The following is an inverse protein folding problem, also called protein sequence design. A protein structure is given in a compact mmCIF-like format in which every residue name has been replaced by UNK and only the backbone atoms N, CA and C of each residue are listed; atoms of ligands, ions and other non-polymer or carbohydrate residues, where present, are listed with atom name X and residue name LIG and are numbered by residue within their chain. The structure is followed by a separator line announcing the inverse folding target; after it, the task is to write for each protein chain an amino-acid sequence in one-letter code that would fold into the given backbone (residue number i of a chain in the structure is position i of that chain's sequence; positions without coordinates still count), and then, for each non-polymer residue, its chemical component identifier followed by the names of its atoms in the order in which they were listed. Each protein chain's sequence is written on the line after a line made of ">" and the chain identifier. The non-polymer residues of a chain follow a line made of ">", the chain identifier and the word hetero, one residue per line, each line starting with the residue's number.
data_IF_157149636459
#
_entry.id   IF_157149636459
#
_cell.length_a   1.000
_cell.length_b   1.000
_cell.length_c   1.000
_cell.angle_alpha   90.00
_cell.angle_beta   90.00
_cell.angle_gamma   90.00
#
_symmetry.space_group_name_H-M   'P 1'
#
loop_
_entity.id
_entity.type
_entity.pdbx_description
1 polymer ?
#
# COMPACT_ATOMS: atom_id res chain seq x y z
N UNK A 1 -6.23 9.80 -2.23
CA UNK A 1 -5.28 9.78 -3.36
C UNK A 1 -4.71 10.97 -3.77
N UNK A 2 -5.12 12.36 -4.32
CA UNK A 2 -4.16 13.49 -4.96
C UNK A 2 -3.58 13.73 -4.47
N UNK A 3 -3.47 14.35 -2.72
CA UNK A 3 -2.45 14.68 -1.67
C UNK A 3 -1.35 14.07 -1.83
N UNK A 4 -1.04 12.38 -2.23
CA UNK A 4 0.42 12.11 -2.13
C UNK A 4 0.76 11.78 -3.26
N UNK A 5 -0.15 11.89 -4.28
CA UNK A 5 0.26 11.57 -5.65
C UNK A 5 1.12 13.68 -6.07
N UNK A 6 0.43 14.26 -5.39
CA UNK A 6 0.85 15.86 -5.76
C UNK A 6 2.35 15.73 -5.24
N UNK A 7 2.75 15.38 -3.93
CA UNK A 7 3.93 15.84 -2.73
C UNK A 7 5.26 15.02 -3.96
N UNK A 8 4.36 13.35 -4.15
CA UNK A 8 5.58 12.64 -4.80
C UNK A 8 5.68 13.20 -6.40
N UNK A 9 5.09 13.79 -7.06
CA UNK A 9 5.13 14.29 -8.35
C UNK A 9 6.54 15.46 -8.06
N UNK A 10 5.83 16.09 -6.77
CA UNK A 10 6.60 17.60 -7.07
C UNK A 10 7.91 17.24 -6.44
N UNK A 11 8.16 15.96 -5.43
CA UNK A 11 10.05 15.68 -5.40
C UNK A 11 10.12 14.92 -6.51
N UNK A 12 9.38 14.27 -7.55
CA UNK A 12 9.66 13.33 -8.85
C UNK A 12 11.33 14.14 -9.17
N UNK A 13 11.55 15.07 -9.61
CA UNK A 13 12.78 16.01 -10.37
C UNK A 13 13.92 15.56 -9.87
N UNK A 14 13.99 15.30 -8.43
CA UNK A 14 14.69 15.51 -7.35
C UNK A 14 15.52 13.77 -6.73
N UNK A 15 14.63 12.77 -7.26
CA UNK A 15 14.39 11.49 -7.03
C UNK A 15 15.56 10.71 -8.12
N UNK A 16 16.80 10.22 -7.19
CA UNK A 16 18.44 9.55 -7.89
C UNK A 16 18.07 8.15 -8.59
N UNK A 17 17.12 7.98 -7.98
CA UNK A 17 17.07 6.21 -8.26
C UNK A 17 15.17 5.77 -7.84
N UNK A 18 14.71 4.60 -8.66
CA UNK A 18 13.96 4.36 -8.23
C UNK A 18 13.41 3.91 -6.63
N UNK A 19 14.94 3.12 -6.19
CA UNK A 19 14.83 3.09 -4.52
C UNK A 19 14.52 4.32 -3.81
N UNK A 20 14.84 5.09 -4.23
CA UNK A 20 14.26 6.78 -3.23
C UNK A 20 13.19 6.76 -3.76
N UNK A 21 12.29 6.54 -4.98
CA UNK A 21 11.10 6.78 -5.42
C UNK A 21 10.33 6.18 -4.36
N UNK A 22 10.83 4.77 -4.12
CA UNK A 22 10.22 3.99 -3.35
C UNK A 22 9.68 3.98 -1.87
N UNK A 23 11.06 4.36 -0.71
CA UNK A 23 11.36 4.68 0.21
C UNK A 23 10.46 6.19 0.80
N UNK A 24 10.40 7.30 -0.29
CA UNK A 24 9.63 8.25 -0.24
C UNK A 24 8.28 7.88 -0.20
N UNK A 25 7.76 7.22 -1.15
CA UNK A 25 6.61 6.88 -1.62
C UNK A 25 5.76 5.81 -0.39
N UNK A 26 6.88 5.04 -0.09
CA UNK A 26 6.49 4.20 1.41
C UNK A 26 6.27 5.07 2.54
N UNK A 27 6.83 6.30 2.98
CA UNK A 27 7.00 7.17 4.12
C UNK A 27 5.77 8.25 4.10
N UNK A 28 5.22 8.81 2.40
CA UNK A 28 4.01 9.32 2.26
C UNK A 28 2.71 8.80 2.37
N UNK A 29 2.90 7.25 2.41
CA UNK A 29 1.63 6.13 2.20
C UNK A 29 1.46 6.36 4.25
N UNK A 30 2.94 5.66 4.42
CA UNK A 30 2.31 5.75 6.38
C UNK A 30 2.11 7.02 6.64
N UNK A 31 2.57 8.07 6.21
CA UNK A 31 1.83 9.15 7.41
C UNK A 31 0.51 9.35 6.98
N UNK A 32 0.13 9.26 5.51
CA UNK A 32 -1.56 9.06 4.98
C UNK A 32 -2.28 8.20 5.60
N UNK A 33 -1.56 6.88 5.73
CA UNK A 33 -2.23 5.76 6.57
C UNK A 33 -2.64 6.10 8.22
N UNK A 34 -1.35 6.50 8.73
CA UNK A 34 -1.47 7.11 10.15
C UNK A 34 -2.79 8.02 10.34
N UNK A 35 -2.71 9.34 10.00
CA UNK A 35 -4.14 10.18 9.65
C UNK A 35 -5.16 9.61 9.61
N UNK A 36 -5.14 8.79 8.33
CA UNK A 36 -6.63 8.10 8.44
C UNK A 36 -7.06 7.13 9.54
N UNK A 37 -6.19 6.71 10.01
CA UNK A 37 -6.30 5.34 10.96
C UNK A 37 -6.79 6.18 11.99
N UNK A 38 -6.13 7.73 12.61
CA UNK A 38 -6.33 8.39 13.62
C UNK A 38 -7.71 8.87 13.48
N UNK A 39 -8.59 9.43 11.98
CA UNK A 39 -9.42 10.05 12.00
C UNK A 39 -10.66 8.57 12.04
N UNK A 40 -10.81 7.48 11.40
CA UNK A 40 -11.05 6.39 11.80
C UNK A 40 -11.43 6.04 13.59
N UNK A 41 -11.02 7.06 14.54
CA UNK A 41 -11.36 5.73 15.53
C UNK A 41 -12.54 6.62 16.59
N UNK A 42 -13.34 6.75 16.01
CA UNK A 42 -14.47 7.45 16.92
C UNK A 42 -15.75 6.50 17.52
N UNK A 43 -15.31 5.17 17.17
CA UNK A 43 -16.33 4.03 18.05
C UNK A 43 -15.15 2.97 18.83
N UNK A 44 -15.80 3.20 20.12
CA UNK A 44 -15.56 2.05 20.96
C UNK A 44 -16.47 1.45 20.64
N UNK A 45 -15.95 -0.21 20.02
CA UNK A 45 -17.61 -1.22 19.96
C UNK A 45 -16.82 -2.52 20.43
N UNK A 46 -17.75 -3.38 20.53
CA UNK A 46 -17.15 -4.44 20.94
C UNK A 46 -16.29 -5.64 20.00
N UNK A 47 -16.32 -5.08 18.78
CA UNK A 47 -16.07 -5.50 18.03
C UNK A 47 -14.17 -4.86 17.25
N UNK A 48 -13.48 -4.35 18.54
CA UNK A 48 -12.52 -3.43 18.45
C UNK A 48 -11.50 -4.46 17.56
N UNK A 49 -11.01 -5.79 17.89
CA UNK A 49 -10.22 -6.93 16.97
C UNK A 49 -10.18 -6.09 15.07
N UNK A 50 -12.12 -6.25 15.27
CA UNK A 50 -12.31 -6.87 13.77
C UNK A 50 -11.65 -4.76 13.06
N UNK A 51 -11.86 -4.07 13.92
CA UNK A 51 -11.40 -2.50 13.67
C UNK A 51 -9.41 -2.35 13.23
N UNK A 52 -9.19 -3.23 14.14
CA UNK A 52 -7.43 -3.01 14.29
C UNK A 52 -6.99 -4.04 13.08
N UNK A 53 -7.66 -4.86 12.75
CA UNK A 53 -7.29 -6.05 11.66
C UNK A 53 -7.85 -4.81 9.77
N UNK A 54 -9.08 -4.21 10.50
CA UNK A 54 -9.26 -3.25 8.98
C UNK A 54 -8.11 -2.39 9.33
N UNK A 55 -7.58 -1.31 10.23
CA UNK A 55 -6.86 -0.97 9.99
C UNK A 55 -5.35 -0.76 9.98
N UNK A 56 -4.42 -1.80 10.24
CA UNK A 56 -3.71 -2.88 9.76
C UNK A 56 -4.05 -2.81 8.10
N UNK A 57 -4.66 -3.64 7.66
CA UNK A 57 -5.06 -3.76 6.69
C UNK A 57 -5.27 -2.19 5.29
N UNK A 58 -5.72 -1.63 5.91
CA UNK A 58 -5.59 0.38 5.27
C UNK A 58 -4.73 0.17 5.32
N UNK A 59 -3.06 0.19 6.51
CA UNK A 59 -2.26 1.20 6.03
C UNK A 59 -1.45 0.24 5.36
N UNK A 60 -1.31 -1.18 5.41
CA UNK A 60 -0.32 -1.69 4.54
C UNK A 60 -0.79 -1.53 3.20
N UNK A 61 -1.95 -1.37 2.76
CA UNK A 61 -2.38 -1.02 1.53
C UNK A 61 -1.74 0.64 0.89
N UNK A 62 -2.36 1.47 1.61
CA UNK A 62 -1.50 2.30 1.35
C UNK A 62 -0.25 2.90 1.54
N UNK A 63 0.44 2.39 2.06
CA UNK A 63 1.80 2.14 2.03
C UNK A 63 2.60 1.83 0.76
N UNK A 64 2.03 0.36 0.67
CA UNK A 64 2.51 -0.31 -0.73
C UNK A 64 2.31 0.28 -1.61
N UNK A 65 1.07 0.38 -1.99
CA UNK A 65 0.56 1.54 -3.03
C UNK A 65 0.95 2.67 -3.45
N UNK A 66 1.71 3.50 -2.50
CA UNK A 66 2.36 4.72 -2.44
C UNK A 66 4.00 4.33 -2.58
N UNK A 67 4.27 3.20 -1.99
CA UNK A 67 5.97 3.25 -2.55
C UNK A 67 5.83 2.89 -4.01
N UNK A 68 5.24 1.83 -4.63
CA UNK A 68 5.05 1.53 -5.78
C UNK A 68 4.88 3.09 -6.66
N UNK A 69 4.25 4.05 -6.56
CA UNK A 69 3.54 5.04 -7.21
C UNK A 69 4.66 5.95 -7.10
N UNK A 70 5.55 5.77 -6.19
CA UNK A 70 6.62 6.72 -5.93
C UNK A 70 8.08 6.56 -6.89
N UNK A 71 7.91 4.85 -6.77
CA UNK A 71 9.09 4.34 -7.66
C UNK A 71 8.45 4.43 -8.79
N UNK A 72 7.50 4.39 -9.75
CA UNK A 72 6.97 4.92 -10.83
C UNK A 72 7.25 5.98 -11.46
N UNK A 73 6.98 7.13 -10.37
CA UNK A 73 7.19 8.70 -10.50
C UNK A 73 8.77 8.68 -10.96
N UNK A 74 9.58 8.57 -9.72
CA UNK A 74 10.93 8.34 -10.08
C UNK A 74 11.49 7.75 -11.62
N UNK A 75 11.25 6.27 -12.16
CA UNK A 75 11.49 6.12 -13.09
C UNK A 75 10.64 6.74 -14.49
N UNK A 76 9.74 7.17 -14.02
CA UNK A 76 9.04 8.23 -15.67
C UNK A 76 9.61 9.17 -15.47
N UNK A 77 10.41 10.05 -14.65
CA UNK A 77 11.05 11.03 -14.81
C UNK A 77 12.65 11.29 -15.01
N UNK A 78 13.06 10.15 -14.80
CA UNK A 78 14.35 9.02 -15.23
C UNK A 78 14.50 9.08 -16.29
N UNK A 79 13.55 8.01 -16.79
CA UNK A 79 13.58 7.03 -18.17
C UNK A 79 12.79 7.21 -18.99
N UNK A 80 12.03 8.62 -18.74
CA UNK A 80 10.84 9.08 -20.06
C UNK A 80 9.53 7.80 -19.65
N UNK A 81 9.69 6.66 -19.13
CA UNK A 81 8.98 5.24 -19.02
C UNK A 81 7.41 5.98 -18.71
N UNK A 82 7.15 6.77 -19.01
CA UNK A 82 5.61 7.05 -18.36
C UNK A 82 4.44 6.12 -18.60
N UNK A 83 4.48 5.02 -19.12
CA UNK A 83 3.29 4.30 -19.57
C UNK A 83 3.70 3.14 -18.09
N UNK A 84 4.44 2.72 -17.64
CA UNK A 84 4.65 2.38 -16.33
C UNK A 84 3.90 2.77 -14.80
N UNK A 85 3.97 4.24 -15.07
CA UNK A 85 3.42 5.21 -14.12
C UNK A 85 1.57 5.08 -14.42
N UNK A 86 1.61 5.41 -15.71
CA UNK A 86 -0.33 5.14 -15.55
C UNK A 86 -0.61 3.89 -15.28
N UNK A 87 0.36 2.15 -15.81
CA UNK A 87 -0.01 1.19 -14.94
C UNK A 87 -0.60 1.18 -13.37
N UNK A 88 0.89 1.73 -13.06
CA UNK A 88 1.07 1.87 -11.37
C UNK A 88 -0.52 2.60 -11.20
N UNK A 89 -0.47 3.55 -11.87
CA UNK A 89 -1.66 4.44 -11.03
C UNK A 89 -3.01 4.07 -11.33
N UNK A 90 -3.68 3.47 -12.21
CA UNK A 90 -4.51 2.65 -12.53
C UNK A 90 -4.78 1.51 -11.46
N UNK A 91 -3.72 0.66 -11.31
CA UNK A 91 -3.56 -0.16 -9.60
C UNK A 91 -3.62 0.04 -8.78
N UNK A 92 -3.34 0.95 -8.24
CA UNK A 92 -3.19 1.98 -7.35
C UNK A 92 -4.28 2.51 -6.77
N UNK A 93 -5.15 2.87 -8.09
CA UNK A 93 -6.61 3.57 -7.72
C UNK A 93 -7.72 2.65 -7.24
N UNK A 94 -7.41 1.31 -8.50
CA UNK A 94 -8.40 0.01 -8.32
C UNK A 94 -8.25 -0.55 -7.09
N UNK A 95 -7.14 -0.58 -6.49
CA UNK A 95 -6.58 -1.37 -5.38
C UNK A 95 -7.52 -0.45 -3.81
N UNK A 96 -7.12 1.23 -4.23
CA UNK A 96 -7.95 2.03 -3.24
C UNK A 96 -9.52 1.95 -3.35
N UNK A 97 -9.75 1.66 -4.33
CA UNK A 97 -11.24 1.66 -4.82
C UNK A 97 -12.14 0.24 -4.23
N UNK A 98 -11.53 -0.83 -4.11
CA UNK A 98 -11.83 -2.02 -4.15
C UNK A 98 -11.62 -2.06 -1.98
N UNK A 99 -10.67 -1.23 -1.53
CA UNK A 99 -10.94 -0.96 -0.15
C UNK A 99 -12.19 -0.13 0.20
N UNK A 100 -12.30 1.08 -0.63
CA UNK A 100 -13.64 2.32 -0.33
C UNK A 100 -14.83 0.90 -0.97
N UNK A 101 -15.03 0.22 -1.74
CA UNK A 101 -15.97 -1.00 -2.01
C UNK A 101 -16.37 -1.45 -0.68
N UNK A 102 -15.50 -2.16 -0.32
CA UNK A 102 -15.72 -2.70 1.78
C UNK A 102 -16.04 -1.89 2.64
N UNK A 103 -15.54 -0.69 2.75
CA UNK A 103 -16.27 0.27 3.75
C UNK A 103 -17.93 -0.05 3.39
N UNK A 104 -18.23 0.73 2.08
CA UNK A 104 -19.24 0.45 1.65
C UNK A 104 -19.99 -0.33 1.91
N UNK A 105 -19.88 -1.33 1.53
CA UNK A 105 -20.87 -2.66 2.21
C UNK A 105 -20.83 -2.82 3.56
N UNK A 106 -19.88 -2.69 4.21
CA UNK A 106 -19.86 -2.68 5.69
C UNK A 106 -20.63 -1.74 6.27
N UNK A 107 -20.65 0.24 5.66
CA UNK A 107 -21.59 0.92 6.17
C UNK A 107 -23.26 0.43 5.69
N UNK A 108 -23.19 0.01 4.95
CA UNK A 108 -24.83 -0.19 4.04
C UNK A 108 -25.15 -1.73 5.13
N UNK A 109 -24.21 -3.04 5.37
CA UNK A 109 -24.97 -4.05 6.14
C UNK A 109 -25.41 -3.37 7.56
N UNK A 110 -23.91 -2.32 8.30
CA UNK A 110 -24.75 -1.65 9.47
C UNK A 110 -25.86 -1.30 8.94
N UNK A 111 -26.20 -0.07 8.57
CA UNK A 111 -27.31 0.74 7.90
C UNK A 111 -28.35 0.01 8.10
N UNK A 112 -28.26 -1.54 7.61
CA UNK A 112 -29.17 -2.38 7.27
C UNK A 112 -29.66 -2.81 8.47
N UNK A 113 -28.98 -3.63 9.54
CA UNK A 113 -28.96 -3.65 11.33
C UNK A 113 -29.79 -2.90 11.60
N UNK A 114 -29.55 -1.55 11.65
CA UNK A 114 -30.09 -0.29 12.46
C UNK A 114 -31.77 -0.17 12.18
N UNK A 115 -31.58 -0.24 10.55
CA UNK A 115 -32.92 0.29 10.36
C UNK A 115 -34.08 -0.90 10.15
N UNK A 116 -33.45 -2.35 10.01
CA UNK A 116 -34.62 -3.40 10.73
C UNK A 116 -34.48 -3.86 11.76
N UNK A 117 -33.67 -2.87 12.58
CA UNK A 117 -33.55 -3.53 14.23
C UNK A 117 -34.70 -4.50 15.32
N UNK A 118 -36.00 -4.17 14.60
CA UNK A 118 -37.04 -4.37 15.39
C UNK A 118 -37.33 -5.61 14.56
N UNK A 119 -36.82 -6.50 13.51
CA UNK A 119 -37.18 -7.51 12.79
C UNK A 119 -36.32 -8.41 12.18
N UNK A 120 -35.13 -8.05 13.09
CA UNK A 120 -33.44 -9.18 13.06
C UNK A 120 -33.69 -9.91 13.72
N UNK A 121 -34.09 -11.34 13.18
CA UNK A 121 -33.21 -12.58 14.04
C UNK A 121 -31.92 -12.77 14.15
N UNK A 122 -31.46 -13.49 15.63
CA UNK A 122 -30.17 -13.50 15.71
C UNK A 122 -29.11 -13.80 14.71
N UNK A 123 -29.94 -15.30 13.43
CA UNK A 123 -28.96 -15.65 12.78
C UNK A 123 -28.49 -14.42 11.62
N UNK A 124 -29.26 -13.16 11.48
CA UNK A 124 -28.81 -12.07 10.14
C UNK A 124 -28.08 -11.63 10.36
N UNK A 125 -28.22 -11.06 11.92
CA UNK A 125 -26.75 -10.51 12.14
C UNK A 125 -25.28 -11.10 12.01
N UNK A 126 -25.13 -12.06 12.79
CA UNK A 126 -24.34 -13.16 12.60
C UNK A 126 -23.79 -13.19 11.10
N UNK A 127 -24.80 -13.55 10.26
CA UNK A 127 -24.36 -13.44 8.65
C UNK A 127 -23.47 -12.38 8.42
N UNK A 128 -24.00 -10.93 8.52
CA UNK A 128 -24.08 -9.69 8.43
C UNK A 128 -22.31 -9.53 8.56
N UNK A 129 -22.01 -9.95 9.84
CA UNK A 129 -20.71 -9.81 10.50
C UNK A 129 -19.76 -11.02 10.04
N UNK A 130 -20.38 -11.83 9.42
CA UNK A 130 -19.41 -12.88 8.73
C UNK A 130 -18.96 -12.35 7.57
N UNK A 131 -19.94 -11.72 7.07
CA UNK A 131 -19.94 -11.40 4.97
C UNK A 131 -18.89 -9.91 5.32
N UNK A 132 -18.49 -9.11 6.75
CA UNK A 132 -17.99 -7.85 6.88
C UNK A 132 -16.61 -8.43 6.97
N UNK A 133 -16.66 -9.45 8.01
CA UNK A 133 -14.82 -10.15 8.20
C UNK A 133 -14.48 -10.97 7.13
N UNK A 134 -15.62 -11.43 6.56
CA UNK A 134 -14.87 -12.50 5.18
C UNK A 134 -14.14 -11.24 3.93
N UNK A 135 -14.50 -9.79 3.63
CA UNK A 135 -14.67 -9.50 2.76
C UNK A 135 -13.28 -8.56 3.36
N UNK A 136 -12.70 -8.33 4.76
CA UNK A 136 -11.69 -7.90 5.59
C UNK A 136 -10.75 -8.68 5.39
N UNK A 137 -10.73 -9.80 5.42
CA UNK A 137 -9.88 -10.61 5.69
C UNK A 137 -9.15 -11.13 3.88
N UNK A 138 -9.96 -11.17 2.82
CA UNK A 138 -9.99 -11.23 1.43
C UNK A 138 -8.92 -10.05 1.30
N UNK A 139 -9.46 -8.88 1.66
CA UNK A 139 -8.71 -7.75 1.45
C UNK A 139 -6.91 -7.70 2.02
N UNK A 140 -7.18 -7.85 3.01
CA UNK A 140 -5.87 -8.06 3.79
C UNK A 140 -5.17 -8.78 3.43
N UNK A 141 -5.57 -10.32 2.69
CA UNK A 141 -5.01 -11.56 2.37
C UNK A 141 -4.41 -10.87 0.30
N UNK A 142 -5.35 -9.62 -0.20
CA UNK A 142 -4.53 -9.63 -0.93
C UNK A 142 -3.21 -8.39 -1.00
N UNK A 143 -3.49 -7.41 -0.27
CA UNK A 143 -3.08 -6.68 0.38
C UNK A 143 -1.76 -6.95 0.74
N UNK A 144 -1.21 -8.38 1.37
CA UNK A 144 -0.23 -8.76 1.70
C UNK A 144 0.10 -9.86 0.20
N UNK A 145 -0.14 -10.47 -0.27
CA UNK A 145 0.02 -11.32 -0.97
C UNK A 145 0.53 -10.18 -2.86
N UNK A 146 -0.14 -8.90 -2.20
CA UNK A 146 0.47 -8.44 -3.55
C UNK A 146 1.80 -7.11 -2.97
N UNK A 147 2.07 -6.66 -2.08
CA UNK A 147 3.01 -6.87 -1.13
C UNK A 147 4.43 -7.49 -0.80
N UNK A 148 3.71 -9.11 -0.78
CA UNK A 148 4.84 -9.85 -0.85
C UNK A 148 5.16 -10.31 -2.84
N UNK A 149 4.14 -10.00 -3.52
CA UNK A 149 4.65 -9.60 -5.06
C UNK A 149 5.48 -9.37 -5.17
N UNK A 150 5.03 -7.82 -4.67
CA UNK A 150 5.91 -6.58 -4.70
C UNK A 150 7.58 -6.50 -4.21
N UNK A 151 7.69 -6.75 -2.94
CA UNK A 151 8.92 -7.40 -2.46
C UNK A 151 9.76 -8.34 -3.48
N UNK A 152 9.13 -9.48 -4.01
CA UNK A 152 9.68 -10.50 -4.60
C UNK A 152 10.11 -9.77 -5.94
N UNK A 153 9.11 -9.64 -6.62
CA UNK A 153 9.53 -9.62 -8.07
C UNK A 153 10.42 -7.86 -8.46
N UNK A 154 10.35 -7.20 -7.42
CA UNK A 154 11.07 -5.84 -7.91
C UNK A 154 11.90 -5.47 -6.53
N UNK A 155 12.15 -5.40 -4.99
CA UNK A 155 12.67 -4.97 -3.77
C UNK A 155 13.90 -6.38 -4.64
N UNK A 156 13.72 -7.28 -3.94
CA UNK A 156 14.91 -8.58 -4.11
C UNK A 156 15.38 -8.04 -4.98
N UNK A 157 15.34 -8.16 -6.66
CA UNK A 157 15.76 -7.90 -7.96
C UNK A 157 16.88 -6.75 -7.91
N UNK A 158 16.14 -5.67 -7.53
CA UNK A 158 17.27 -4.13 -7.26
C UNK A 158 18.04 -4.59 -5.89
N UNK A 159 17.79 -4.57 -5.09
CA UNK A 159 18.29 -4.66 -4.00
C UNK A 159 20.04 -5.94 -4.15
N UNK A 160 19.82 -6.86 -5.16
CA UNK A 160 20.37 -7.92 -5.60
C UNK A 160 21.26 -7.16 -6.82
N UNK A 161 20.68 -6.81 -7.34
CA UNK A 161 21.31 -5.85 -8.78
C UNK A 161 22.47 -5.01 -7.68
N UNK A 162 21.83 -4.23 -6.80
CA UNK A 162 22.68 -3.30 -6.05
C UNK A 162 24.30 -3.57 -4.88
N UNK A 163 23.79 -4.83 -4.79
CA UNK A 163 24.86 -5.53 -4.02
C UNK A 163 25.99 -6.21 -4.99
N UNK A 164 25.78 -6.57 -6.12
CA UNK A 164 26.16 -7.43 -7.16
C UNK A 164 27.59 -6.37 -7.77
N UNK A 165 26.51 -4.88 -7.26
CA UNK A 165 27.80 -4.00 -7.68
C UNK A 165 29.24 -3.35 -6.91
N UNK A 166 28.20 -3.26 -6.11
CA UNK A 166 29.56 -3.20 -4.68
C UNK A 166 30.36 -4.15 -4.92
N UNK A 167 30.29 -5.56 -4.79
CA UNK A 167 31.00 -6.63 -4.65
C UNK A 167 31.71 -6.60 -5.88
N UNK A 168 31.45 -6.11 -7.34
CA UNK A 168 32.60 -5.54 -8.45
C UNK A 168 32.97 -4.51 -8.28
N UNK A 169 32.82 -3.41 -7.29
CA UNK A 169 33.90 -2.45 -7.36
C UNK A 169 34.89 -2.96 -6.06
N UNK A 170 34.74 -3.57 -4.81
CA UNK A 170 35.27 -3.86 -4.13
C UNK A 170 36.61 -4.58 -4.17
N UNK A 171 35.95 -5.79 -5.53
CA UNK A 171 37.08 -7.24 -6.21
C UNK A 171 37.59 -6.37 -7.11
N UNK A 172 37.10 -4.96 -7.54
CA UNK A 172 38.11 -4.21 -8.89
C UNK A 172 39.45 -3.59 -8.18
N UNK A 173 39.15 -2.73 -6.92
CA UNK A 173 39.97 -2.06 -6.22
C UNK A 173 41.31 -2.70 -5.83
N UNK A 174 40.91 -4.27 -4.90
CA UNK A 174 41.78 -5.28 -4.62
C UNK A 174 42.94 -5.62 -5.90
N UNK A 175 42.18 -5.94 -7.15
CA UNK A 175 42.82 -6.03 -8.42
C UNK A 175 43.66 -4.99 -8.59
N UNK A 176 43.38 -3.47 -8.51
CA UNK A 176 44.11 -2.51 -8.99
C UNK A 176 45.53 -2.79 -8.53
N UNK A 177 46.91 -2.80 -9.20
CA UNK A 177 48.30 -2.99 -9.12
C UNK A 177 48.50 -1.32 -8.47
N UNK A 178 49.49 -1.48 -7.03
CA UNK A 178 50.01 -0.30 -7.04
C UNK A 178 50.92 0.02 -7.61
N UNK A 179 50.71 0.99 -8.47
CA UNK A 179 51.61 1.93 -9.44
C UNK A 179 52.33 2.48 -8.43
N UNK A 180 53.15 2.14 -7.53
CA UNK A 180 54.57 2.81 -7.30
C UNK A 180 55.62 2.68 -8.23
#
# INVERSE_FOLDING_TARGET
>A
EASKVSLLFWLGPRLASAGEGFALGALCGAGFSLIEGMLATGAATSLWGVGILGRVSSSLMHVTVSALLGSAIAVAFRYRRRRQLVGTYLLSAGLHGLWNGTLIMAFYVALRIIALAPAVESNDMAAAIQVALGGLLILLALSLLFALFVSGAVALPVLNASLRRKSQIESADKTSPNVA
#
